data_IF_352278420228
#
_entry.id   IF_352278420228
#
_cell.length_a   1.000
_cell.length_b   1.000
_cell.length_c   1.000
_cell.angle_alpha   90.00
_cell.angle_beta   90.00
_cell.angle_gamma   90.00
#
_symmetry.space_group_name_H-M   'P 1'
#
loop_
_entity.id
_entity.type
_entity.pdbx_description
1 polymer ?
#
# COMPACT_ATOMS: atom_id res chain seq x y z
N UNK A 1 -24.85 17.96 -33.67
CA UNK A 1 -23.78 17.33 -33.19
C UNK A 1 -23.14 17.60 -32.25
N UNK A 2 -22.44 18.81 -32.13
CA UNK A 2 -21.94 18.75 -30.49
C UNK A 2 -22.03 17.78 -29.56
N UNK A 3 -23.84 18.44 -29.31
CA UNK A 3 -24.33 18.10 -28.18
C UNK A 3 -24.41 16.23 -27.86
N UNK A 4 -24.58 15.79 -29.07
CA UNK A 4 -24.06 14.31 -29.40
C UNK A 4 -23.49 13.17 -28.75
N UNK A 5 -22.33 14.50 -29.28
CA UNK A 5 -20.82 13.83 -28.70
C UNK A 5 -20.46 13.77 -27.09
N UNK A 6 -20.74 15.00 -27.01
CA UNK A 6 -21.21 15.50 -25.37
C UNK A 6 -21.72 14.24 -24.35
N UNK A 7 -23.09 14.32 -24.97
CA UNK A 7 -23.58 13.13 -24.40
C UNK A 7 -23.21 11.64 -24.42
N UNK A 8 -22.56 10.80 -25.73
CA UNK A 8 -21.77 9.88 -25.45
C UNK A 8 -20.25 9.62 -24.74
N UNK A 9 -19.89 10.98 -24.29
CA UNK A 9 -18.73 11.10 -24.14
C UNK A 9 -19.10 10.70 -22.50
N UNK A 10 -20.32 11.18 -22.01
CA UNK A 10 -20.56 11.56 -20.24
C UNK A 10 -21.50 10.21 -19.63
N UNK A 11 -21.66 9.63 -20.69
CA UNK A 11 -22.66 8.62 -20.32
C UNK A 11 -22.23 6.97 -20.69
N UNK A 12 -21.09 7.20 -21.48
CA UNK A 12 -20.49 5.56 -21.96
C UNK A 12 -19.28 5.57 -21.54
N UNK A 13 -18.52 6.80 -22.22
CA UNK A 13 -16.96 6.60 -22.06
C UNK A 13 -16.66 6.71 -20.51
N UNK A 14 -16.30 8.17 -19.96
CA UNK A 14 -16.58 8.49 -18.85
C UNK A 14 -16.96 7.73 -17.61
N UNK A 15 -17.31 6.94 -17.46
CA UNK A 15 -17.58 5.43 -15.98
C UNK A 15 -17.03 5.02 -16.74
N UNK A 16 -16.44 4.02 -17.86
CA UNK A 16 -15.56 3.28 -17.92
C UNK A 16 -13.78 3.72 -17.48
N UNK A 17 -13.38 5.01 -18.17
CA UNK A 17 -12.21 5.72 -17.67
C UNK A 17 -12.35 5.87 -16.20
N UNK A 18 -13.14 6.49 -15.33
CA UNK A 18 -13.47 6.18 -13.76
C UNK A 18 -13.21 4.91 -13.42
N UNK A 19 -13.88 3.92 -13.61
CA UNK A 19 -13.98 2.22 -13.28
C UNK A 19 -12.00 2.29 -13.63
N UNK A 20 -11.51 2.25 -14.96
CA UNK A 20 -9.89 1.74 -14.97
C UNK A 20 -8.82 2.87 -13.79
N UNK A 21 -9.12 4.10 -13.57
CA UNK A 21 -8.64 4.78 -12.82
C UNK A 21 -8.99 4.12 -11.24
N UNK A 22 -10.38 4.08 -11.28
CA UNK A 22 -9.92 3.20 -9.72
C UNK A 22 -9.84 1.73 -9.55
N UNK A 23 -9.60 0.72 -10.32
CA UNK A 23 -8.79 -0.25 -10.21
C UNK A 23 -7.42 0.16 -10.21
N UNK A 24 -6.46 1.01 -10.92
CA UNK A 24 -5.64 1.36 -10.76
C UNK A 24 -5.08 1.85 -9.54
N UNK A 25 -5.99 2.71 -9.13
CA UNK A 25 -5.64 3.31 -7.38
C UNK A 25 -6.04 2.32 -6.57
N UNK A 26 -7.21 1.36 -6.56
CA UNK A 26 -7.05 0.51 -5.68
C UNK A 26 -6.30 -0.73 -5.23
N UNK A 27 -5.26 -0.84 -6.31
CA UNK A 27 -4.46 -1.75 -6.56
C UNK A 27 -3.19 -1.30 -5.99
N UNK A 28 -2.50 0.12 -6.28
CA UNK A 28 -1.84 0.93 -5.74
C UNK A 28 -1.57 0.73 -4.19
N UNK A 29 -3.32 1.03 -3.63
CA UNK A 29 -3.50 1.38 -2.17
C UNK A 29 -3.32 -0.07 -1.65
N UNK A 30 -3.96 -1.10 -2.09
CA UNK A 30 -3.51 -2.14 -0.92
C UNK A 30 -2.33 -2.57 -1.25
N UNK A 31 -1.55 -2.39 -2.16
CA UNK A 31 0.23 -2.60 -2.19
C UNK A 31 0.76 -2.11 -1.43
N UNK A 32 0.06 -0.59 -1.22
CA UNK A 32 0.49 0.42 0.18
C UNK A 32 0.45 -0.22 0.97
N UNK A 33 -0.41 -0.62 1.35
CA UNK A 33 -0.83 -1.13 2.55
C UNK A 33 -0.33 -2.31 3.10
N UNK A 34 0.05 -2.96 2.13
CA UNK A 34 0.63 -4.30 2.58
C UNK A 34 2.24 -4.10 2.90
N UNK A 35 2.87 -2.98 2.02
CA UNK A 35 4.30 -2.81 2.51
C UNK A 35 4.07 -1.69 3.98
N UNK A 36 3.07 -1.14 4.63
CA UNK A 36 2.96 -0.32 5.47
C UNK A 36 3.07 -1.28 6.51
N UNK A 37 2.32 -2.57 6.74
CA UNK A 37 1.85 -3.15 7.80
C UNK A 37 3.13 -4.13 7.89
N UNK A 38 3.83 -4.51 6.64
CA UNK A 38 5.59 -4.95 6.38
C UNK A 38 5.97 -4.14 7.44
N UNK A 39 6.20 -2.90 6.89
CA UNK A 39 7.42 -1.81 7.82
C UNK A 39 6.84 -1.65 9.37
N UNK A 40 5.52 -1.72 9.30
CA UNK A 40 4.81 -1.82 11.06
C UNK A 40 5.70 -3.02 11.99
N UNK A 41 5.61 -4.11 11.60
CA UNK A 41 6.06 -5.37 12.15
C UNK A 41 7.69 -5.51 11.81
N UNK A 42 8.25 -5.03 11.14
CA UNK A 42 9.75 -4.90 11.10
C UNK A 42 9.83 -3.66 11.98
N UNK A 43 9.48 -2.83 12.42
CA UNK A 43 9.85 -1.93 13.67
C UNK A 43 9.36 -2.41 14.68
N UNK A 44 8.24 -3.13 14.90
CA UNK A 44 7.81 -3.50 16.29
C UNK A 44 8.82 -4.94 16.54
N UNK A 45 9.64 -5.28 15.78
CA UNK A 45 10.42 -5.96 16.18
C UNK A 45 11.90 -6.03 16.34
N UNK A 46 12.30 -5.02 15.43
CA UNK A 46 13.28 -4.07 15.68
C UNK A 46 13.38 -3.20 16.84
N UNK A 47 12.35 -2.95 17.36
CA UNK A 47 12.42 -1.56 18.74
C UNK A 47 12.56 -2.57 19.91
N UNK A 48 11.64 -3.71 19.77
CA UNK A 48 12.38 -4.84 20.80
C UNK A 48 13.35 -5.03 20.74
N UNK A 49 14.18 -5.60 19.45
CA UNK A 49 15.52 -6.06 19.61
C UNK A 49 16.30 -4.75 20.54
N UNK A 50 15.88 -3.77 20.62
CA UNK A 50 17.05 -2.77 21.10
C UNK A 50 16.65 -2.52 22.23
N UNK A 51 15.37 -2.19 22.83
CA UNK A 51 14.65 -1.53 24.00
C UNK A 51 14.75 -3.05 25.31
N UNK A 52 14.63 -3.85 24.69
CA UNK A 52 14.27 -5.09 25.22
C UNK A 52 13.03 -4.76 25.99
N UNK A 53 12.03 -4.71 26.09
CA UNK A 53 10.76 -3.61 26.76
C UNK A 53 9.81 -4.91 25.99
N UNK A 54 8.92 -4.86 26.25
CA UNK A 54 7.55 -5.69 26.16
C UNK A 54 6.71 -4.44 26.10
N UNK A 55 6.22 -3.69 25.19
CA UNK A 55 5.53 -2.26 24.96
C UNK A 55 4.03 -3.05 24.33
N UNK A 56 2.85 -2.59 24.90
CA UNK A 56 2.03 -3.14 23.49
C UNK A 56 1.22 -2.17 22.61
N UNK A 57 1.28 -2.86 21.60
CA UNK A 57 1.30 -1.93 20.47
C UNK A 57 2.10 -1.28 19.88
N UNK A 58 3.50 -1.80 20.26
CA UNK A 58 4.51 -0.55 19.73
C UNK A 58 6.05 -1.83 19.78
N UNK A 59 6.26 -3.23 20.31
CA UNK A 59 7.06 -3.83 20.30
C UNK A 59 6.67 -5.32 20.10
N UNK A 60 7.50 -6.16 19.41
CA UNK A 60 6.55 -7.60 19.17
C UNK A 60 8.05 -8.12 19.17
N UNK A 61 7.94 -8.94 20.41
CA UNK A 61 8.96 -10.10 20.79
C UNK A 61 8.35 -11.57 20.15
N UNK A 62 9.66 -11.59 19.50
CA UNK A 62 10.16 -12.98 18.68
C UNK A 62 10.69 -14.02 19.59
N UNK A 63 12.12 -13.67 20.11
CA UNK A 63 12.61 -14.30 20.69
C UNK A 63 12.27 -15.28 22.15
N UNK A 64 12.42 -16.68 21.06
CA UNK A 64 11.65 -17.83 21.82
C UNK A 64 10.16 -17.81 22.50
N UNK A 65 9.33 -17.06 21.32
CA UNK A 65 8.39 -16.88 22.10
C UNK A 65 7.62 -17.89 21.37
N UNK A 66 6.32 -18.89 21.97
CA UNK A 66 5.62 -19.51 20.80
C UNK A 66 4.34 -18.85 20.34
N UNK A 67 4.16 -18.63 19.04
CA UNK A 67 2.84 -17.62 18.42
C UNK A 67 1.56 -17.51 19.20
N UNK A 68 1.01 -18.08 19.91
CA UNK A 68 0.34 -17.61 21.14
C UNK A 68 0.21 -16.55 21.93
N UNK A 69 1.70 -16.48 22.45
CA UNK A 69 2.04 -14.90 22.93
C UNK A 69 2.22 -14.18 22.02
N UNK A 70 2.54 -14.31 21.20
CA UNK A 70 2.50 -13.16 19.98
C UNK A 70 1.69 -12.56 19.25
N UNK A 71 0.38 -13.16 19.08
CA UNK A 71 -0.76 -12.89 18.55
C UNK A 71 -1.68 -11.60 18.83
N UNK A 72 -1.23 -11.59 20.39
CA UNK A 72 -1.86 -10.97 21.42
C UNK A 72 -1.67 -9.00 20.68
N UNK A 73 -0.16 -9.53 20.60
CA UNK A 73 0.91 -8.17 19.77
C UNK A 73 0.55 -7.63 18.64
N UNK A 74 0.24 -8.86 18.23
CA UNK A 74 -0.23 -8.43 16.41
C UNK A 74 -1.09 -7.67 16.43
N UNK A 75 -2.63 -8.72 17.34
CA UNK A 75 -3.97 -7.57 17.39
C UNK A 75 -3.87 -6.57 17.99
N UNK A 76 -3.30 -6.24 18.82
CA UNK A 76 -3.24 -4.75 19.36
C UNK A 76 -3.00 -3.46 18.15
N UNK A 77 -2.13 -4.41 17.36
CA UNK A 77 -1.24 -3.27 16.23
C UNK A 77 -2.66 -3.80 14.69
N UNK A 78 -3.55 -4.50 14.68
CA UNK A 78 -4.29 -4.68 13.30
C UNK A 78 -3.21 -5.52 12.66
N UNK A 79 -1.85 -6.00 13.18
CA UNK A 79 -1.47 -7.16 11.77
C UNK A 79 -2.16 -8.74 11.41
N UNK A 80 -1.93 -8.38 10.03
CA UNK A 80 -2.00 -9.84 9.90
C UNK A 80 -1.13 -11.38 10.27
N UNK A 81 -1.76 -12.62 11.08
CA UNK A 81 -0.03 -13.28 11.10
C UNK A 81 0.48 -13.96 10.02
N UNK A 82 0.27 -13.31 8.95
CA UNK A 82 1.28 -13.90 8.00
C UNK A 82 2.25 -13.24 7.79
N UNK A 83 2.89 -12.02 8.55
CA UNK A 83 4.18 -11.67 8.75
C UNK A 83 5.21 -11.95 9.71
N UNK A 84 4.37 -13.37 10.19
CA UNK A 84 5.50 -13.84 11.47
C UNK A 84 6.58 -15.14 10.16
N UNK A 85 5.87 -14.94 8.99
CA UNK A 85 6.17 -16.21 8.07
C UNK A 85 7.94 -15.48 7.46
N UNK A 86 8.12 -14.17 7.65
CA UNK A 86 8.99 -13.16 7.29
C UNK A 86 10.17 -13.86 7.53
N UNK A 87 11.20 -13.83 6.50
CA UNK A 87 12.49 -14.34 7.11
C UNK A 87 13.36 -13.21 7.82
N UNK A 88 13.77 -13.56 8.88
CA UNK A 88 14.80 -12.80 10.00
C UNK A 88 16.11 -12.03 9.69
N UNK A 89 16.39 -12.52 8.45
CA UNK A 89 17.23 -11.96 7.43
C UNK A 89 16.79 -10.38 6.77
N UNK A 90 15.63 -10.28 6.68
CA UNK A 90 14.48 -9.12 5.96
C UNK A 90 14.21 -8.29 7.41
N UNK A 91 14.47 -9.09 8.35
CA UNK A 91 14.10 -8.08 10.62
C UNK A 91 14.95 -7.06 10.10
N UNK A 92 15.71 -6.58 9.46
CA UNK A 92 16.93 -5.89 10.18
C UNK A 92 16.63 -3.99 9.76
N UNK A 93 17.70 -3.36 10.83
CA UNK A 93 16.58 -1.88 10.54
C UNK A 93 17.63 -1.08 9.15
N UNK A 94 19.02 -1.79 8.60
CA UNK A 94 18.61 -1.48 7.63
C UNK A 94 18.06 -1.88 5.88
N UNK A 95 17.11 -2.69 6.60
CA UNK A 95 15.98 -2.92 5.81
C UNK A 95 15.03 -1.73 5.90
N UNK A 96 14.70 -1.28 6.65
CA UNK A 96 13.63 -0.17 6.74
C UNK A 96 13.57 0.57 5.71
N UNK A 97 14.50 1.73 5.18
CA UNK A 97 14.55 2.23 4.29
C UNK A 97 14.48 2.27 3.21
N UNK A 98 14.63 1.32 2.51
CA UNK A 98 14.27 0.29 1.20
C UNK A 98 13.04 0.30 1.20
N UNK A 99 12.17 -0.18 2.53
CA UNK A 99 10.59 -0.27 2.24
C UNK A 99 9.97 1.04 2.17
N UNK A 100 11.04 1.99 2.87
CA UNK A 100 9.80 3.68 2.95
C UNK A 100 10.33 3.87 1.94
N UNK A 101 11.33 3.84 1.13
CA UNK A 101 11.59 4.59 -0.55
C UNK A 101 10.24 3.40 -1.39
N UNK A 102 10.09 1.94 -1.06
CA UNK A 102 9.19 1.82 -2.28
C UNK A 102 7.75 1.86 -2.10
N UNK A 103 7.43 2.34 -0.60
CA UNK A 103 6.07 3.29 -0.50
C UNK A 103 5.72 4.38 -0.45
N UNK A 104 6.97 5.37 -0.65
CA UNK A 104 7.02 6.72 -1.60
C UNK A 104 6.70 6.78 -2.50
N UNK A 105 7.50 6.05 -3.11
CA UNK A 105 7.13 5.78 -4.58
C UNK A 105 6.28 5.06 -5.35
N UNK A 106 5.39 4.52 -4.56
CA UNK A 106 4.08 3.63 -4.63
C UNK A 106 2.74 5.07 -4.66
N UNK A 107 3.23 5.72 -3.24
CA UNK A 107 2.57 7.01 -2.90
C UNK A 107 2.58 7.88 -3.79
N UNK A 108 3.90 8.18 -4.84
CA UNK A 108 3.88 9.32 -5.74
C UNK A 108 2.58 8.74 -6.29
N UNK A 109 3.16 8.16 -7.03
CA UNK A 109 2.45 6.81 -8.35
C UNK A 109 1.09 7.07 -7.96
N UNK A 110 0.61 6.70 -6.89
CA UNK A 110 -1.23 6.89 -6.36
C UNK A 110 -1.46 8.49 -6.62
N UNK A 111 -0.67 9.55 -6.16
CA UNK A 111 -0.87 11.09 -6.07
C UNK A 111 -1.05 11.58 -7.89
N UNK A 112 -0.15 10.93 -8.56
CA UNK A 112 -0.30 11.27 -9.72
C UNK A 112 -1.27 11.04 -10.69
N UNK A 113 -1.87 9.56 -10.52
CA UNK A 113 -2.94 8.98 -10.80
C UNK A 113 -4.25 9.56 -10.46
N UNK A 114 -4.15 10.35 -9.24
CA UNK A 114 -5.27 10.64 -8.46
C UNK A 114 -5.38 12.27 -9.46
N UNK A 115 -4.05 12.53 -9.93
CA UNK A 115 -4.40 14.24 -10.35
C UNK A 115 -5.18 14.04 -11.90
N UNK A 116 -4.99 12.71 -12.34
CA UNK A 116 -5.08 12.81 -13.96
C UNK A 116 -6.86 12.94 -13.64
N UNK A 117 -7.62 13.65 -14.68
CA UNK A 117 -8.67 13.68 -14.99
C UNK A 117 -9.09 12.60 -16.12
N UNK A 118 -10.28 12.02 -15.77
CA UNK A 118 -10.68 10.96 -16.46
C UNK A 118 -10.54 11.37 -18.13
N UNK A 119 -10.75 12.67 -18.41
CA UNK A 119 -10.71 13.57 -19.86
C UNK A 119 -9.49 13.22 -20.14
N UNK A 120 -8.41 13.81 -19.52
CA UNK A 120 -6.74 13.74 -20.10
C UNK A 120 -6.73 12.18 -20.34
N UNK A 121 -7.06 11.47 -19.54
CA UNK A 121 -6.82 10.14 -19.67
C UNK A 121 -7.53 9.50 -21.35
N UNK A 122 -8.36 10.03 -21.53
CA UNK A 122 -9.02 9.81 -23.01
C UNK A 122 -8.49 10.96 -24.16
N UNK A 123 -8.24 12.05 -24.23
CA UNK A 123 -7.27 12.49 -24.83
C UNK A 123 -6.04 12.20 -24.89
N UNK A 124 -4.95 12.00 -24.03
CA UNK A 124 -3.83 10.67 -24.16
C UNK A 124 -3.82 9.69 -25.07
N UNK A 125 -5.34 8.56 -24.52
CA UNK A 125 -5.58 7.75 -25.30
C UNK A 125 -6.12 7.69 -27.14
N UNK A 126 -6.26 8.83 -27.42
CA UNK A 126 -6.99 9.49 -27.98
C UNK A 126 -5.38 9.94 -29.62
N UNK A 127 -4.79 10.61 -29.13
CA UNK A 127 -3.29 10.90 -28.96
C UNK A 127 -2.58 10.21 -29.62
N UNK A 128 -2.62 8.45 -29.09
CA UNK A 128 -2.10 7.30 -28.81
C UNK A 128 -2.37 6.51 -30.58
N UNK A 129 -3.39 6.40 -30.64
CA UNK A 129 -3.95 5.78 -31.92
C UNK A 129 -4.18 6.98 -33.12
N UNK A 130 -3.73 7.98 -33.39
CA UNK A 130 -3.01 8.52 -34.80
C UNK A 130 -1.70 8.28 -35.00
#
# INVERSE_FOLDING_TARGET
HEREYYFVWIYWRNPYYQKRKDYMTSSLQEEIEELSNKLRFIRAVVEYNKTRQEIPGTTINLINKPNAYIHPQMDAMNLDYKYLKIQVSSLTEDGIPKIEEKIKEKQVKLDEINKINTKTMWWNDLEEFE
#
